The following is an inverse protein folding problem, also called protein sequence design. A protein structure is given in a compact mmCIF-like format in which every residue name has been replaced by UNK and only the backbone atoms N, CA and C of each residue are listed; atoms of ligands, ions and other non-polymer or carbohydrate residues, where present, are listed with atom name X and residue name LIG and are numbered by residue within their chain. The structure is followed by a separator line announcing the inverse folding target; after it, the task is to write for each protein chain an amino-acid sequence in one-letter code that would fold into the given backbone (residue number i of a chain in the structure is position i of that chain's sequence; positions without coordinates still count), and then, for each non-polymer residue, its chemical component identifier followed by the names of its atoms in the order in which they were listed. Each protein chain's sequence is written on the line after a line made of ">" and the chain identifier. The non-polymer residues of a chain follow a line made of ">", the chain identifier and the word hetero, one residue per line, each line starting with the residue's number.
data_IF_634871641858
#
_entry.id   IF_634871641858
#
_cell.length_a   1.000
_cell.length_b   1.000
_cell.length_c   1.000
_cell.angle_alpha   90.00
_cell.angle_beta   90.00
_cell.angle_gamma   90.00
#
_symmetry.space_group_name_H-M   'P 1'
#
loop_
_entity.id
_entity.type
_entity.pdbx_description
1 polymer ?
#
# COMPACT_ATOMS: atom_id res chain seq x y z
N UNK A 1 33.70 -81.35 5.04
CA UNK A 1 34.43 -79.78 5.88
C UNK A 1 33.97 -78.62 4.99
N UNK A 2 32.91 -78.45 4.82
CA UNK A 2 32.46 -77.60 4.05
C UNK A 2 31.04 -76.71 4.16
N UNK A 3 30.44 -76.50 5.16
CA UNK A 3 29.39 -75.95 5.98
C UNK A 3 29.55 -74.59 6.72
N UNK A 4 30.21 -74.65 7.23
CA UNK A 4 30.45 -72.98 8.31
C UNK A 4 30.42 -71.68 7.30
N UNK A 5 30.53 -71.87 6.67
CA UNK A 5 30.73 -69.80 5.74
C UNK A 5 29.43 -69.24 5.39
N UNK A 6 28.28 -70.03 5.58
CA UNK A 6 26.86 -69.15 4.96
C UNK A 6 26.19 -68.22 6.01
N UNK A 7 26.73 -68.46 7.29
CA UNK A 7 25.47 -67.43 8.19
C UNK A 7 26.13 -66.19 8.80
N UNK A 8 27.03 -65.76 7.76
CA UNK A 8 27.65 -64.57 7.98
C UNK A 8 27.23 -63.15 7.41
N UNK A 9 26.60 -63.26 6.57
CA UNK A 9 26.24 -62.40 5.60
C UNK A 9 25.29 -61.43 5.81
N UNK A 10 24.08 -62.14 6.70
CA UNK A 10 22.60 -61.58 6.74
C UNK A 10 22.61 -60.30 7.93
N UNK A 11 23.38 -60.44 8.56
CA UNK A 11 23.58 -59.97 10.00
C UNK A 11 23.74 -58.28 9.66
N UNK A 12 24.91 -57.73 8.69
CA UNK A 12 24.99 -56.39 8.45
C UNK A 12 23.83 -55.45 7.57
N UNK A 13 23.23 -56.68 7.24
CA UNK A 13 21.75 -55.41 6.09
C UNK A 13 20.82 -55.01 7.27
N UNK A 14 20.70 -55.31 8.19
CA UNK A 14 19.63 -54.98 9.42
C UNK A 14 20.95 -53.82 9.63
N UNK A 15 21.68 -53.99 9.75
CA UNK A 15 22.27 -52.45 10.98
C UNK A 15 22.42 -51.16 9.59
N UNK A 16 22.04 -51.42 8.36
CA UNK A 16 22.46 -49.89 7.47
C UNK A 16 21.06 -49.40 7.38
N UNK A 17 20.18 -50.36 7.64
CA UNK A 17 18.56 -50.06 7.39
C UNK A 17 18.13 -48.78 8.24
N UNK A 18 18.29 -49.24 10.06
CA UNK A 18 18.08 -48.20 10.50
C UNK A 18 18.65 -46.76 10.95
N UNK A 19 19.96 -46.71 10.38
CA UNK A 19 20.33 -45.44 9.88
C UNK A 19 20.10 -44.88 9.47
N UNK A 20 19.55 -44.96 8.39
CA UNK A 20 18.75 -43.87 7.18
C UNK A 20 17.43 -43.85 7.36
N UNK A 21 17.18 -44.33 7.86
CA UNK A 21 15.35 -44.10 8.55
C UNK A 21 15.33 -43.25 9.98
N UNK A 22 16.42 -43.09 10.43
CA UNK A 22 16.80 -42.03 11.65
C UNK A 22 17.30 -40.68 11.19
N UNK A 23 18.06 -40.42 10.07
CA UNK A 23 18.15 -39.40 9.22
C UNK A 23 17.42 -38.83 8.52
N UNK A 24 16.41 -39.64 7.74
CA UNK A 24 15.49 -39.26 7.19
C UNK A 24 14.51 -38.79 8.08
N UNK A 25 13.80 -39.08 9.12
CA UNK A 25 13.32 -38.62 10.57
C UNK A 25 13.69 -37.30 10.99
N UNK A 26 15.09 -37.01 10.94
CA UNK A 26 15.27 -36.05 11.89
C UNK A 26 15.76 -34.76 10.63
N UNK A 27 15.36 -35.40 9.39
CA UNK A 27 15.22 -34.17 8.33
C UNK A 27 14.01 -33.20 7.92
N UNK A 28 13.32 -34.41 8.00
CA UNK A 28 11.36 -34.15 8.20
C UNK A 28 11.09 -33.31 9.37
N UNK A 29 11.85 -33.87 9.98
CA UNK A 29 11.51 -32.55 11.49
C UNK A 29 12.28 -31.59 11.76
N UNK A 30 13.23 -31.08 11.16
CA UNK A 30 14.33 -29.79 10.80
C UNK A 30 13.13 -29.21 9.87
N UNK A 31 12.52 -29.90 9.13
CA UNK A 31 12.14 -29.12 8.00
C UNK A 31 10.96 -28.84 8.66
N UNK A 32 9.91 -29.53 9.18
CA UNK A 32 8.95 -28.59 9.92
C UNK A 32 8.81 -27.93 10.65
N UNK A 33 10.18 -27.70 11.44
CA UNK A 33 10.42 -26.33 12.08
C UNK A 33 10.69 -25.45 11.68
N UNK A 34 11.18 -25.41 10.53
CA UNK A 34 11.89 -24.09 10.20
C UNK A 34 10.04 -24.06 9.06
N UNK A 35 9.42 -24.77 8.76
CA UNK A 35 8.20 -24.12 8.24
C UNK A 35 7.21 -23.68 9.39
N UNK A 36 7.51 -23.82 10.96
CA UNK A 36 6.79 -23.14 12.18
C UNK A 36 7.53 -22.32 12.32
N UNK A 37 8.54 -21.90 11.87
CA UNK A 37 8.80 -20.60 12.23
C UNK A 37 9.06 -19.33 11.03
N UNK A 38 8.58 -19.92 10.19
CA UNK A 38 8.78 -18.87 8.95
C UNK A 38 6.90 -18.52 9.16
N UNK A 39 6.21 -19.45 9.18
CA UNK A 39 4.82 -18.96 9.64
C UNK A 39 4.41 -18.11 10.86
N UNK A 40 5.03 -17.62 11.84
CA UNK A 40 5.66 -16.98 12.99
C UNK A 40 6.06 -15.60 12.70
N UNK A 41 6.57 -15.32 11.56
CA UNK A 41 7.55 -14.07 11.09
C UNK A 41 6.05 -13.43 10.20
N UNK A 42 5.92 -14.11 9.58
CA UNK A 42 4.40 -13.32 8.77
C UNK A 42 3.57 -12.65 9.20
N UNK A 43 3.08 -13.36 10.67
CA UNK A 43 1.89 -13.28 11.27
C UNK A 43 2.61 -11.80 11.95
N UNK A 44 3.83 -11.79 12.43
CA UNK A 44 4.45 -10.08 13.17
C UNK A 44 4.43 -9.01 12.48
N UNK A 45 4.82 -9.53 10.92
CA UNK A 45 4.77 -7.96 9.97
C UNK A 45 3.61 -7.55 9.71
N UNK A 46 2.38 -8.58 9.69
CA UNK A 46 1.20 -8.07 9.33
C UNK A 46 0.57 -7.07 10.15
N UNK A 47 1.27 -7.86 11.36
CA UNK A 47 0.66 -6.45 12.85
C UNK A 47 0.84 -5.13 12.46
N UNK A 48 2.26 -4.88 12.64
CA UNK A 48 3.49 -4.22 12.35
C UNK A 48 2.91 -3.11 11.41
N UNK A 49 2.47 -3.60 10.48
CA UNK A 49 1.87 -2.72 8.87
C UNK A 49 0.77 -2.11 9.20
N UNK A 50 -0.10 -2.83 9.81
CA UNK A 50 -1.72 -2.30 10.28
C UNK A 50 -1.74 -1.33 11.16
N UNK A 51 -0.65 -1.41 12.01
CA UNK A 51 -0.33 -0.24 13.20
C UNK A 51 -0.19 0.73 12.29
N UNK A 52 1.16 0.77 12.01
CA UNK A 52 1.17 1.74 11.10
C UNK A 52 0.87 2.81 9.92
N UNK A 53 -0.37 1.85 9.40
CA UNK A 53 -1.28 2.63 8.28
C UNK A 53 -2.39 3.01 9.08
N UNK A 54 -2.33 2.38 10.40
CA UNK A 54 -3.34 2.87 11.19
C UNK A 54 -3.54 4.33 11.60
N UNK A 55 -2.15 4.44 12.64
CA UNK A 55 -1.60 5.70 12.44
C UNK A 55 -1.17 6.87 11.34
N UNK A 56 -0.80 6.08 10.62
CA UNK A 56 -0.79 6.98 9.89
C UNK A 56 -2.27 7.84 8.92
N UNK A 57 -3.31 6.93 8.98
CA UNK A 57 -4.42 7.32 8.47
C UNK A 57 -4.76 8.77 9.67
N UNK A 58 -5.03 7.75 10.83
CA UNK A 58 -4.98 8.79 12.40
C UNK A 58 -4.22 10.33 11.65
N UNK A 59 -3.07 10.18 11.54
CA UNK A 59 -2.73 11.77 11.34
C UNK A 59 -2.81 12.31 9.85
N UNK A 60 -3.15 11.65 9.23
CA UNK A 60 -3.83 12.32 8.11
C UNK A 60 -4.75 12.74 8.19
N UNK A 61 -5.85 12.21 8.94
CA UNK A 61 -7.21 12.48 8.80
C UNK A 61 -7.38 13.40 9.84
N UNK A 62 -6.51 13.89 10.53
CA UNK A 62 -6.55 14.73 11.70
C UNK A 62 -5.97 16.28 11.29
N UNK A 63 -5.15 15.88 10.58
CA UNK A 63 -4.23 17.57 9.80
C UNK A 63 -5.35 17.63 8.18
N UNK A 64 -6.13 16.89 7.62
CA UNK A 64 -7.35 16.92 6.67
C UNK A 64 -8.05 18.21 7.05
N UNK A 65 -8.58 19.30 6.25
CA UNK A 65 -9.92 19.62 6.01
C UNK A 65 -10.75 18.67 5.47
N UNK A 66 -10.82 18.06 4.10
CA UNK A 66 -11.16 17.33 3.59
C UNK A 66 -10.75 15.81 3.00
N UNK A 67 -11.33 14.48 3.15
CA UNK A 67 -11.01 13.35 2.93
C UNK A 67 -11.98 12.72 1.87
N UNK A 68 -11.29 12.26 0.94
CA UNK A 68 -11.77 12.16 -0.88
C UNK A 68 -11.73 10.84 -1.34
N UNK A 69 -12.45 9.87 -1.44
CA UNK A 69 -12.48 8.65 -2.43
C UNK A 69 -12.45 9.39 -3.53
N UNK A 70 -11.25 9.39 -4.52
CA UNK A 70 -11.71 10.08 -5.87
C UNK A 70 -10.95 8.78 -7.21
N UNK A 71 -11.68 9.08 -8.06
CA UNK A 71 -10.84 8.68 -9.33
C UNK A 71 -9.96 10.00 -10.10
N UNK A 72 -8.50 10.05 -10.24
CA UNK A 72 -7.61 10.62 -10.80
C UNK A 72 -8.17 11.03 -12.17
N UNK A 73 -8.62 12.28 -12.67
CA UNK A 73 -8.62 12.62 -14.08
C UNK A 73 -7.65 13.38 -14.79
N UNK A 74 -7.84 14.17 -15.82
CA UNK A 74 -7.18 15.32 -16.55
C UNK A 74 -5.74 15.75 -15.32
N UNK A 75 -4.69 16.10 -15.85
CA UNK A 75 -3.27 16.69 -15.37
C UNK A 75 -3.20 17.50 -16.46
N UNK A 76 -2.64 18.47 -15.73
CA UNK A 76 -1.95 19.86 -16.36
C UNK A 76 -1.12 20.34 -15.82
N UNK A 77 0.40 20.51 -16.53
CA UNK A 77 1.38 21.36 -15.91
C UNK A 77 1.55 22.61 -16.93
N UNK A 78 1.94 23.77 -15.75
CA UNK A 78 2.46 24.93 -16.45
C UNK A 78 3.23 25.73 -15.47
N UNK A 79 3.75 26.96 -15.86
CA UNK A 79 4.40 27.71 -14.90
C UNK A 79 3.96 28.53 -14.04
N UNK A 80 4.44 28.55 -12.89
CA UNK A 80 4.12 29.22 -12.06
C UNK A 80 5.44 30.29 -11.51
N UNK A 81 5.50 31.36 -11.71
CA UNK A 81 7.19 31.96 -11.57
C UNK A 81 7.92 31.04 -12.03
N UNK A 82 9.21 30.80 -11.28
CA UNK A 82 10.04 29.59 -11.74
C UNK A 82 10.08 28.34 -11.67
N UNK A 83 8.64 28.00 -10.99
CA UNK A 83 8.44 26.89 -10.51
C UNK A 83 7.37 26.41 -11.96
N UNK A 84 7.54 25.14 -12.31
CA UNK A 84 6.21 24.00 -12.44
C UNK A 84 5.67 23.40 -11.22
N UNK A 85 4.35 23.51 -12.05
CA UNK A 85 3.05 22.84 -11.29
C UNK A 85 2.04 22.07 -11.82
N UNK A 86 1.32 21.30 -11.33
CA UNK A 86 0.49 20.50 -12.34
C UNK A 86 -0.57 20.52 -11.73
N UNK A 87 -1.82 20.91 -11.94
CA UNK A 87 -3.27 21.04 -11.67
C UNK A 87 -3.85 19.75 -12.15
N UNK A 88 -4.57 18.73 -11.14
CA UNK A 88 -5.16 17.56 -11.62
C UNK A 88 -6.79 17.31 -11.19
N UNK A 89 -7.49 17.22 -11.81
CA UNK A 89 -9.01 17.05 -11.33
C UNK A 89 -8.82 15.66 -10.57
N UNK A 90 -9.57 15.58 -10.20
CA UNK A 90 -9.91 14.83 -9.23
C UNK A 90 -11.59 14.66 -8.91
N UNK A 91 -12.10 13.83 -9.83
CA UNK A 91 -13.69 12.87 -9.66
C UNK A 91 -13.98 12.37 -8.61
N UNK A 92 -14.50 13.22 -7.32
CA UNK A 92 -15.18 12.14 -6.23
C UNK A 92 -16.18 11.22 -6.75
N UNK A 93 -15.72 10.09 -5.68
CA UNK A 93 -16.49 9.17 -5.64
C UNK A 93 -17.33 8.86 -4.46
N UNK A 94 -16.17 9.71 -3.12
CA UNK A 94 -17.16 9.37 -1.74
C UNK A 94 -16.41 10.32 -0.85
N UNK A 95 -16.94 11.22 -0.25
CA UNK A 95 -16.36 12.40 0.70
C UNK A 95 -16.80 11.68 2.27
N UNK A 96 -15.54 11.89 3.13
CA UNK A 96 -15.21 11.05 3.88
C UNK A 96 -15.07 11.97 4.95
N UNK A 97 -14.80 13.39 4.27
CA UNK A 97 -14.49 14.45 5.23
C UNK A 97 -14.70 15.22 5.01
N UNK A 98 -15.30 16.82 5.70
CA UNK A 98 -15.28 17.77 4.76
C UNK A 98 -16.81 18.35 4.55
N UNK A 99 -16.48 19.51 3.46
CA UNK A 99 -17.38 19.85 2.69
C UNK A 99 -17.49 20.27 1.36
N UNK A 100 -16.82 19.21 0.83
CA UNK A 100 -16.81 19.54 -0.50
C UNK A 100 -18.30 18.84 -1.37
N UNK A 101 -18.33 19.73 -2.30
CA UNK A 101 -19.67 19.58 -3.26
C UNK A 101 -19.31 18.09 -4.27
N UNK A 102 -19.77 17.07 -4.69
CA UNK A 102 -20.38 16.31 -5.58
C UNK A 102 -19.45 16.63 -7.46
N UNK A 103 -18.77 17.82 -6.97
CA UNK A 103 -17.84 18.30 -8.26
C UNK A 103 -16.56 17.92 -8.62
N UNK A 104 -16.05 17.46 -9.95
CA UNK A 104 -14.54 18.18 -10.00
C UNK A 104 -13.84 18.63 -9.18
N UNK A 105 -12.58 18.18 -8.45
CA UNK A 105 -11.76 19.35 -7.45
C UNK A 105 -10.29 19.22 -8.11
N UNK A 106 -10.52 20.56 -8.03
CA UNK A 106 -8.96 20.77 -8.56
C UNK A 106 -8.01 20.80 -7.61
N UNK A 107 -6.67 20.03 -7.73
CA UNK A 107 -5.46 19.67 -6.82
C UNK A 107 -4.47 20.01 -7.45
N UNK A 108 -3.40 20.82 -7.08
CA UNK A 108 -2.18 21.21 -7.44
C UNK A 108 -1.23 20.46 -7.09
N UNK A 109 -0.45 20.01 -7.48
CA UNK A 109 1.19 19.82 -7.04
C UNK A 109 2.03 20.51 -7.63
N UNK A 110 3.28 20.49 -6.60
CA UNK A 110 4.80 20.81 -7.19
C UNK A 110 5.25 19.29 -7.95
N UNK A 111 5.45 20.55 -9.48
CA UNK A 111 6.46 19.16 -10.47
C UNK A 111 5.61 19.39 -11.86
N UNK A 112 5.77 18.39 -12.86
CA UNK A 112 5.53 18.00 -13.75
C UNK A 112 6.14 18.54 -14.99
N UNK A 113 5.51 17.93 -16.27
CA UNK A 113 6.31 18.28 -17.36
C UNK A 113 5.65 19.61 -18.42
N UNK A 114 6.85 20.97 -19.09
CA UNK A 114 5.91 21.41 -19.67
C UNK A 114 6.95 21.89 -20.82
N UNK A 115 6.54 21.16 -22.25
CA UNK A 115 7.39 21.24 -23.26
C UNK A 115 8.83 19.89 -23.09
N UNK A 116 10.02 20.43 -23.35
CA UNK A 116 11.09 19.35 -22.61
C UNK A 116 11.79 19.59 -21.51
N UNK A 117 11.14 20.66 -20.56
CA UNK A 117 11.95 20.72 -19.27
C UNK A 117 10.26 19.76 -18.38
N UNK A 118 11.14 18.61 -17.45
CA UNK A 118 10.35 18.19 -16.59
C UNK A 118 10.92 18.81 -14.77
N UNK A 119 9.94 18.82 -13.87
CA UNK A 119 10.81 19.16 -12.49
C UNK A 119 9.63 18.20 -11.37
N UNK A 120 10.84 17.60 -11.13
CA UNK A 120 10.18 16.28 -9.86
C UNK A 120 10.03 17.19 -8.74
N UNK A 121 9.82 17.08 -7.93
CA UNK A 121 9.13 17.29 -6.55
C UNK A 121 9.12 16.35 -5.46
N UNK A 122 10.74 16.10 -4.79
CA UNK A 122 10.73 14.52 -3.98
C UNK A 122 9.24 14.03 -3.38
N UNK A 123 8.98 15.68 -2.66
CA UNK A 123 8.41 15.26 -1.58
C UNK A 123 6.66 15.29 -2.20
N UNK A 124 6.39 15.46 -3.37
CA UNK A 124 5.01 15.43 -3.52
C UNK A 124 4.61 13.74 -4.41
N UNK A 125 3.14 13.52 -3.73
CA UNK A 125 2.64 12.62 -4.54
C UNK A 125 2.29 12.33 -6.00
N UNK A 126 2.54 11.14 -7.05
CA UNK A 126 2.54 11.72 -8.24
C UNK A 126 1.39 10.67 -8.54
N UNK A 127 0.44 11.46 -8.87
CA UNK A 127 -0.78 11.24 -9.68
C UNK A 127 -1.07 10.33 -11.14
N UNK A 128 -1.18 9.77 -10.99
CA UNK A 128 -1.82 8.97 -12.57
C UNK A 128 -3.02 8.99 -12.86
N UNK A 129 -3.46 9.33 -14.20
CA UNK A 129 -4.50 8.98 -14.79
C UNK A 129 -5.55 7.84 -14.72
N UNK A 130 -6.75 7.92 -14.19
CA UNK A 130 -7.81 6.60 -14.09
C UNK A 130 -7.13 6.05 -12.91
N UNK A 131 -5.92 6.44 -11.75
CA UNK A 131 -5.90 5.95 -10.76
C UNK A 131 -7.16 6.31 -10.36
N UNK A 132 -7.10 5.45 -8.53
CA UNK A 132 -7.97 5.18 -7.47
C UNK A 132 -7.38 5.39 -6.38
N UNK A 133 -7.69 6.33 -5.47
CA UNK A 133 -6.69 6.76 -4.08
C UNK A 133 -7.88 7.25 -2.99
N UNK A 134 -7.77 7.37 -1.66
CA UNK A 134 -7.95 7.90 -0.90
C UNK A 134 -6.70 9.52 -0.70
N UNK A 135 -7.41 10.24 -0.88
CA UNK A 135 -7.00 11.87 -1.06
C UNK A 135 -7.17 12.80 0.59
N UNK A 136 -5.79 12.94 0.88
CA UNK A 136 -6.12 13.97 2.41
C UNK A 136 -5.88 15.22 1.89
N UNK A 137 -6.59 16.12 1.79
CA UNK A 137 -6.40 17.38 1.20
C UNK A 137 -6.48 18.35 2.32
N UNK A 138 -6.00 19.36 2.40
CA UNK A 138 -6.30 20.72 3.03
C UNK A 138 -6.39 21.98 2.05
N UNK A 139 -7.08 22.94 2.55
CA UNK A 139 -7.57 23.64 2.25
C UNK A 139 -6.70 25.27 2.37
N UNK A 140 -6.16 25.51 1.03
CA UNK A 140 -5.24 26.40 0.65
C UNK A 140 -5.47 27.54 1.29
N UNK A 141 -6.11 27.97 2.59
CA UNK A 141 -5.89 28.97 3.34
C UNK A 141 -4.56 29.85 3.82
N UNK A 142 -4.24 30.60 2.81
CA UNK A 142 -3.44 31.91 2.79
C UNK A 142 -2.15 31.39 2.91
N UNK A 143 -1.42 30.70 3.47
CA UNK A 143 -0.22 30.46 3.66
C UNK A 143 0.80 29.87 2.79
N UNK A 144 0.39 28.60 1.81
CA UNK A 144 1.15 28.18 0.68
C UNK A 144 1.55 28.77 -0.07
N UNK A 145 3.03 28.72 -0.18
CA UNK A 145 3.86 29.65 -1.30
C UNK A 145 3.17 29.66 -2.63
N UNK A 146 2.21 28.50 -2.62
CA UNK A 146 1.78 28.07 -3.86
C UNK A 146 0.21 28.38 -4.16
N UNK A 147 -0.09 29.94 -4.17
CA UNK A 147 -0.92 30.62 -4.30
C UNK A 147 -1.90 30.33 -5.78
N UNK A 148 -2.50 29.29 -6.03
CA UNK A 148 -3.24 28.67 -6.89
C UNK A 148 -4.44 29.24 -6.06
N UNK A 149 -5.64 29.65 -6.72
CA UNK A 149 -6.56 30.62 -5.80
C UNK A 149 -7.76 29.46 -6.12
N UNK A 150 -8.62 28.83 -5.15
CA UNK A 150 -9.55 27.86 -5.18
C UNK A 150 -8.95 26.68 -5.34
N UNK A 151 -7.80 26.29 -5.60
CA UNK A 151 -7.17 24.56 -5.53
C UNK A 151 -6.98 23.98 -3.91
N UNK A 152 -6.99 22.95 -4.16
CA UNK A 152 -6.88 21.95 -2.89
C UNK A 152 -5.47 21.59 -2.62
N UNK A 153 -4.62 21.43 -1.90
CA UNK A 153 -2.69 20.49 -1.84
C UNK A 153 -2.82 19.40 -0.82
N UNK A 154 -2.58 18.73 -1.31
CA UNK A 154 -2.63 17.14 -1.14
C UNK A 154 -1.36 17.47 0.27
N UNK A 155 -1.37 16.83 1.54
CA UNK A 155 -0.62 16.60 2.70
C UNK A 155 0.67 15.91 2.09
N UNK A 156 1.64 16.65 1.46
CA UNK A 156 3.04 15.87 1.06
C UNK A 156 2.75 14.93 0.69
N UNK A 157 4.25 13.85 0.67
CA UNK A 157 3.97 12.20 0.03
C UNK A 157 3.41 11.43 0.55
N UNK A 158 2.18 11.54 1.62
CA UNK A 158 1.63 10.95 2.38
C UNK A 158 0.18 11.22 2.20
N UNK A 159 -0.28 12.17 1.58
CA UNK A 159 -1.28 12.70 1.62
C UNK A 159 -2.87 11.45 0.73
N UNK A 160 -1.51 10.80 0.17
CA UNK A 160 -2.47 9.91 -0.90
C UNK A 160 -2.46 8.21 -0.38
N UNK A 161 -3.26 7.67 -0.27
CA UNK A 161 -3.53 6.26 0.14
C UNK A 161 -4.06 5.69 -1.42
N UNK A 162 -3.00 5.05 -2.07
CA UNK A 162 -3.48 4.45 -2.99
C UNK A 162 -4.53 3.11 -2.89
N UNK A 163 -5.81 2.88 -3.64
CA UNK A 163 -6.83 2.27 -2.98
C UNK A 163 -6.59 0.56 -4.18
N UNK A 164 -6.75 0.80 -5.27
CA UNK A 164 -6.65 0.40 -6.42
C UNK A 164 -5.75 0.42 -7.64
N UNK A 165 -5.07 -0.20 -8.61
CA UNK A 165 -4.60 0.33 -9.78
C UNK A 165 -5.28 1.49 -10.58
N UNK A 166 -4.98 1.59 -11.67
CA UNK A 166 -5.46 2.67 -13.07
C UNK A 166 -6.64 1.50 -13.82
N UNK A 167 -7.46 1.66 -13.90
CA UNK A 167 -8.53 1.11 -14.81
C UNK A 167 -9.41 0.12 -13.67
N UNK A 168 -9.69 -0.06 -12.62
CA UNK A 168 -10.38 -0.74 -11.38
C UNK A 168 -11.99 -0.05 -12.09
N UNK A 169 -12.69 -0.85 -12.08
CA UNK A 169 -14.04 -0.44 -12.01
C UNK A 169 -15.10 -0.40 -10.58
N UNK A 170 -15.15 1.33 -10.40
CA UNK A 170 -15.78 1.68 -9.29
C UNK A 170 -16.89 1.10 -8.87
N UNK A 171 -17.46 0.34 -9.65
CA UNK A 171 -18.74 -0.46 -9.13
C UNK A 171 -18.43 -1.53 -7.98
N UNK A 172 -17.05 -2.02 -8.03
CA UNK A 172 -16.70 -3.11 -7.38
C UNK A 172 -15.88 -2.74 -5.63
N UNK A 173 -16.04 -1.42 -5.96
CA UNK A 173 -15.41 -0.47 -4.57
C UNK A 173 -16.39 -0.90 -3.70
N UNK A 174 -17.45 -1.03 -3.55
CA UNK A 174 -18.41 -1.07 -2.83
C UNK A 174 -18.96 -2.36 -1.86
N UNK A 175 -18.13 -3.68 -2.85
CA UNK A 175 -18.35 -4.93 -2.51
C UNK A 175 -16.62 -5.46 -1.49
N UNK A 176 -15.28 -4.30 -1.96
CA UNK A 176 -14.65 -4.69 -1.61
C UNK A 176 -14.29 -4.74 -0.31
N UNK A 177 -13.65 -6.14 0.70
CA UNK A 177 -13.82 -6.26 1.54
C UNK A 177 -12.71 -5.34 2.88
N UNK A 178 -11.71 -5.15 1.99
CA UNK A 178 -10.31 -4.02 2.49
C UNK A 178 -10.87 -2.77 2.38
N UNK A 179 -11.69 -2.17 1.03
CA UNK A 179 -12.20 -0.74 0.83
C UNK A 179 -12.60 -0.72 2.22
N UNK A 180 -14.16 -1.51 2.34
CA UNK A 180 -15.06 -1.55 3.68
C UNK A 180 -14.07 -1.25 5.12
N UNK A 181 -13.41 -2.24 5.47
CA UNK A 181 -12.59 -2.51 6.41
C UNK A 181 -11.24 -1.17 6.81
N UNK A 182 -11.18 -0.40 5.66
CA UNK A 182 -10.30 1.01 5.55
C UNK A 182 -11.12 2.06 5.69
N UNK A 183 -12.46 1.54 5.26
CA UNK A 183 -13.57 3.06 5.62
C UNK A 183 -14.24 2.77 7.04
N UNK A 184 -14.21 1.58 7.57
CA UNK A 184 -14.95 1.41 9.02
C UNK A 184 -13.44 1.77 10.06
N UNK A 185 -12.31 1.88 10.05
CA UNK A 185 -11.32 2.70 10.52
C UNK A 185 -10.97 4.08 10.42
N UNK A 186 -11.10 4.60 9.27
CA UNK A 186 -11.18 5.98 8.80
C UNK A 186 -12.36 6.96 9.75
N UNK A 187 -14.19 6.10 9.70
CA UNK A 187 -14.88 6.48 10.16
C UNK A 187 -14.90 6.53 11.88
N UNK A 188 -13.69 6.10 12.42
CA UNK A 188 -13.41 5.70 13.65
C UNK A 188 -12.76 7.43 14.17
N UNK A 189 -11.93 7.92 13.10
CA UNK A 189 -11.18 8.96 13.22
C UNK A 189 -11.26 10.29 12.71
N UNK A 190 -12.72 10.43 12.14
CA UNK A 190 -13.35 11.32 11.21
C UNK A 190 -14.38 12.41 11.89
N UNK A 191 -15.07 11.25 12.94
CA UNK A 191 -15.85 12.10 13.67
C UNK A 191 -15.14 12.98 14.79
#
# INVERSE_FOLDING_TARGET
>A
MSDVQSQRKDGLSVVYHNNNVSIILSFLFLLFLTCLFLSATAQAAGIHLEKHMTEKIKQLSKSSSDVVVAQVGKSQSRWVGPLIVTSTELMPIEILKGRLLNKPLKVTTLGGTVGNIQLTASHQPMLHEGELAMFFLQSSTGKSKLRVRGEKVILGEQGKINIKAPGYDRNLLQHDHSFQGMLKTLNRYIR
#
